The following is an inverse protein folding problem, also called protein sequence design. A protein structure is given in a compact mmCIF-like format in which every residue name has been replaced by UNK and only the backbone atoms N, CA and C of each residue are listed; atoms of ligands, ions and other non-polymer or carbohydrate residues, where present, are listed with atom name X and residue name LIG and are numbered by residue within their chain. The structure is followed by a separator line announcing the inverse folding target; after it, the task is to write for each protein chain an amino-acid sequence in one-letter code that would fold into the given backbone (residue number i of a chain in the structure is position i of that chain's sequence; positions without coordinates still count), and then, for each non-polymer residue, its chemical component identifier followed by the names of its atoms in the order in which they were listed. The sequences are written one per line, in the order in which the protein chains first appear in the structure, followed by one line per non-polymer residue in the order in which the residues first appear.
data_IF_089270368298
#
_entry.id   IF_089270368298
#
_cell.length_a   1.000
_cell.length_b   1.000
_cell.length_c   1.000
_cell.angle_alpha   90.00
_cell.angle_beta   90.00
_cell.angle_gamma   90.00
#
_symmetry.space_group_name_H-M   'P 1'
#
loop_
_entity.id
_entity.type
_entity.pdbx_description
1 polymer ?
#
# COMPACT_ATOMS: atom_id res chain seq x y z
N UNK A 1 -30.01 13.78 2.76
CA UNK A 1 -28.26 13.20 2.64
C UNK A 1 -27.55 13.97 3.32
N UNK A 2 -26.31 12.71 4.07
CA UNK A 2 -26.29 13.49 5.31
C UNK A 2 -24.58 14.86 4.51
N UNK A 3 -24.19 15.87 5.60
CA UNK A 3 -23.75 16.80 6.05
C UNK A 3 -22.38 16.22 5.10
N UNK A 4 -21.70 16.60 4.09
CA UNK A 4 -19.80 16.33 3.38
C UNK A 4 -19.49 16.83 4.41
N UNK A 5 -17.84 15.71 5.03
CA UNK A 5 -17.08 16.36 5.61
C UNK A 5 -15.66 15.79 4.61
N UNK A 6 -14.53 16.12 5.04
CA UNK A 6 -13.23 15.61 4.71
C UNK A 6 -13.13 15.30 5.86
N UNK A 7 -12.04 13.88 5.32
CA UNK A 7 -11.49 12.75 6.81
C UNK A 7 -10.12 12.51 6.06
N UNK A 8 -9.27 12.18 6.53
CA UNK A 8 -7.72 12.09 6.29
C UNK A 8 -7.26 10.60 6.75
N UNK A 9 -6.80 9.93 5.85
CA UNK A 9 -5.99 8.54 6.55
C UNK A 9 -4.79 8.81 6.96
N UNK A 10 -5.00 8.36 8.62
CA UNK A 10 -3.69 8.07 9.47
C UNK A 10 -2.62 7.34 8.81
N UNK A 11 -2.62 6.59 7.98
CA UNK A 11 -1.78 5.66 7.40
C UNK A 11 -0.77 6.38 6.35
N UNK A 12 -2.00 6.50 4.81
CA UNK A 12 -1.09 7.03 3.79
C UNK A 12 -1.12 9.01 3.65
N UNK A 13 -2.08 9.65 4.81
CA UNK A 13 -1.90 11.17 4.94
C UNK A 13 -3.03 11.34 3.77
N UNK A 14 -3.53 10.83 2.73
CA UNK A 14 -4.63 11.33 1.97
C UNK A 14 -5.94 11.61 2.15
N UNK A 15 -6.24 12.69 2.02
CA UNK A 15 -7.84 13.54 2.17
C UNK A 15 -8.77 12.79 1.32
N UNK A 16 -10.36 12.46 2.18
CA UNK A 16 -11.02 11.90 1.56
C UNK A 16 -12.31 13.13 1.56
N UNK A 17 -13.12 12.78 0.51
CA UNK A 17 -13.95 13.72 0.73
C UNK A 17 -16.00 12.62 0.62
N UNK A 18 -16.51 12.70 2.06
CA UNK A 18 -17.94 12.00 1.81
C UNK A 18 -18.47 12.48 2.78
N UNK A 19 -19.59 11.88 2.95
CA UNK A 19 -20.51 12.21 4.24
C UNK A 19 -20.13 11.05 5.19
N UNK A 20 -19.45 10.41 5.23
CA UNK A 20 -18.92 9.33 5.82
C UNK A 20 -17.57 8.89 5.46
N UNK A 21 -16.72 8.02 6.16
CA UNK A 21 -15.45 7.77 6.01
C UNK A 21 -15.26 6.67 5.32
N UNK A 22 -14.47 5.55 4.35
CA UNK A 22 -15.04 4.68 3.59
C UNK A 22 -14.40 3.52 4.32
N UNK A 23 -14.80 2.48 4.01
CA UNK A 23 -14.90 1.20 5.02
C UNK A 23 -13.14 0.63 4.42
N UNK A 24 -12.34 0.83 3.36
CA UNK A 24 -11.19 1.13 3.09
C UNK A 24 -10.77 2.34 2.46
N UNK A 25 -9.62 2.65 2.68
CA UNK A 25 -8.76 3.91 2.43
C UNK A 25 -8.54 3.82 0.87
N UNK A 26 -9.37 4.58 0.12
CA UNK A 26 -9.22 4.27 -1.54
C UNK A 26 -8.05 4.98 -1.99
N UNK A 27 -6.90 4.97 -1.44
CA UNK A 27 -5.57 5.40 -1.81
C UNK A 27 -4.86 4.26 -1.54
N UNK A 28 -4.52 3.82 0.04
CA UNK A 28 -4.05 2.48 -0.23
C UNK A 28 -4.38 1.29 1.25
N UNK A 29 -5.96 1.03 1.17
CA UNK A 29 -6.70 0.15 1.43
C UNK A 29 -6.97 0.17 2.90
N UNK A 30 -6.12 0.97 3.50
CA UNK A 30 -6.19 0.69 5.20
C UNK A 30 -7.88 1.28 5.25
N UNK A 31 -8.04 0.06 6.59
CA UNK A 31 -9.41 0.14 7.34
C UNK A 31 -9.71 1.69 7.90
N UNK A 32 -11.07 1.65 7.80
CA UNK A 32 -11.69 2.80 8.29
C UNK A 32 -11.12 3.52 9.65
N UNK A 33 -11.21 2.65 10.44
CA UNK A 33 -10.34 3.12 11.90
C UNK A 33 -9.56 4.06 11.73
N UNK A 34 -8.78 4.21 11.11
CA UNK A 34 -7.62 5.31 10.70
C UNK A 34 -7.62 6.71 10.11
N UNK A 35 -9.06 6.38 9.32
CA UNK A 35 -9.42 7.81 9.08
C UNK A 35 -9.49 8.85 10.83
N UNK A 36 -9.35 9.82 10.79
CA UNK A 36 -9.59 11.05 11.31
C UNK A 36 -10.85 12.01 10.72
N UNK A 37 -11.43 13.11 11.14
CA UNK A 37 -11.62 14.24 10.34
C UNK A 37 -10.17 15.25 10.14
N UNK A 38 -10.37 15.45 9.06
CA UNK A 38 -9.52 16.24 8.59
C UNK A 38 -9.07 17.69 9.56
N UNK A 39 -10.18 18.17 10.17
CA UNK A 39 -9.46 19.03 11.49
C UNK A 39 -8.58 18.43 12.79
N UNK A 40 -9.02 17.19 13.34
CA UNK A 40 -8.13 16.71 13.69
C UNK A 40 -7.00 16.40 13.19
N UNK A 41 -6.44 16.22 11.76
CA UNK A 41 -5.22 15.68 11.22
C UNK A 41 -4.08 16.56 11.88
N UNK A 42 -3.06 15.37 12.49
CA UNK A 42 -1.69 15.66 12.96
C UNK A 42 -0.77 15.84 12.05
N UNK A 43 -0.40 16.22 11.14
CA UNK A 43 0.34 16.31 10.53
C UNK A 43 1.90 15.66 10.64
N UNK A 44 2.26 15.69 12.55
CA UNK A 44 3.78 15.37 12.95
C UNK A 44 3.61 13.81 13.10
N UNK A 45 2.14 13.08 12.56
CA UNK A 45 2.36 11.86 12.88
C UNK A 45 3.67 11.41 12.10
N UNK A 46 3.98 11.62 10.83
CA UNK A 46 5.02 11.06 9.93
C UNK A 46 6.72 12.14 10.31
N UNK A 47 6.63 12.67 11.11
CA UNK A 47 7.83 13.09 12.05
C UNK A 47 8.13 12.58 13.25
N UNK A 48 8.77 11.61 13.33
CA UNK A 48 9.06 10.67 13.79
C UNK A 48 10.44 10.37 13.81
N UNK A 49 11.34 10.24 15.30
CA UNK A 49 12.61 9.86 15.32
C UNK A 49 12.47 8.82 15.21
N UNK A 50 13.45 8.58 13.77
CA UNK A 50 13.77 7.21 13.71
C UNK A 50 14.83 7.05 14.23
N UNK A 51 15.27 5.26 14.93
CA UNK A 51 16.13 4.67 15.25
C UNK A 51 16.57 4.06 14.29
N UNK A 52 17.98 3.41 14.29
CA UNK A 52 18.50 2.88 12.65
C UNK A 52 17.91 1.31 12.23
N UNK A 53 17.25 0.93 13.40
CA UNK A 53 16.39 -0.62 12.59
C UNK A 53 15.39 -0.02 12.16
N UNK A 54 14.14 1.00 12.86
CA UNK A 54 12.83 1.57 11.84
C UNK A 54 13.54 1.95 10.75
N UNK A 55 14.67 2.99 10.46
CA UNK A 55 14.98 3.52 9.32
C UNK A 55 15.43 2.47 7.99
N UNK A 56 16.32 1.49 8.67
CA UNK A 56 16.36 0.07 7.75
C UNK A 56 14.91 -0.41 7.45
N UNK A 57 13.93 -0.46 8.51
CA UNK A 57 13.10 -1.11 7.92
C UNK A 57 12.09 -0.59 6.97
N UNK A 58 11.92 0.74 7.02
CA UNK A 58 11.21 1.70 5.93
C UNK A 58 12.02 1.78 4.83
N UNK A 59 13.69 1.52 4.74
CA UNK A 59 13.86 1.88 3.35
C UNK A 59 13.74 0.51 2.60
N UNK A 60 13.72 -0.60 3.85
CA UNK A 60 13.50 -2.15 3.08
C UNK A 60 11.81 -1.72 2.49
N UNK A 61 11.27 -1.53 3.37
CA UNK A 61 9.72 -1.43 2.95
C UNK A 61 9.55 -0.63 1.86
N UNK A 62 10.11 0.62 1.32
CA UNK A 62 10.29 1.56 0.21
C UNK A 62 10.51 1.14 -0.76
N UNK A 63 11.48 0.05 -0.88
CA UNK A 63 12.21 -1.14 -1.82
C UNK A 63 11.20 -2.28 -2.64
N UNK A 64 10.63 -2.42 -1.33
CA UNK A 64 9.76 -3.82 -2.04
C UNK A 64 8.30 -3.17 -2.36
N UNK A 65 7.84 -2.07 -2.06
CA UNK A 65 6.64 -1.59 -2.28
C UNK A 65 6.79 -0.95 -3.72
N UNK A 66 8.01 -0.04 -4.37
CA UNK A 66 8.43 -0.49 -5.66
C UNK A 66 8.73 -0.91 -6.40
N UNK A 67 9.10 -2.52 -6.04
CA UNK A 67 9.47 -3.71 -6.62
C UNK A 67 7.66 -3.82 -7.04
N UNK A 68 6.97 -4.06 -5.91
CA UNK A 68 5.58 -4.59 -6.49
C UNK A 68 4.98 -3.70 -7.57
N UNK A 69 5.11 -2.01 -7.22
CA UNK A 69 4.57 -1.42 -8.14
C UNK A 69 4.54 -1.17 -9.89
N UNK A 70 6.28 -1.86 -9.32
CA UNK A 70 6.57 -1.92 -10.86
C UNK A 70 6.17 -3.09 -11.51
N UNK A 71 6.29 -4.34 -11.14
CA UNK A 71 5.78 -5.38 -11.14
C UNK A 71 4.01 -5.08 -11.94
N UNK A 72 3.32 -4.73 -10.34
CA UNK A 72 2.07 -4.51 -11.18
C UNK A 72 1.86 -3.59 -12.67
N UNK A 73 2.69 -2.31 -12.62
CA UNK A 73 2.53 -1.85 -13.87
C UNK A 73 2.76 -2.13 -14.93
N UNK A 74 3.89 -3.33 -15.06
CA UNK A 74 3.74 -4.14 -16.15
C UNK A 74 2.81 -5.04 -15.85
N UNK A 75 2.16 -5.92 -15.20
CA UNK A 75 1.07 -6.98 -15.23
C UNK A 75 -0.04 -6.20 -15.96
N UNK A 76 -0.29 -4.73 -15.85
CA UNK A 76 -1.85 -3.94 -16.26
C UNK A 76 -1.10 -3.53 -17.45
N UNK A 77 0.09 -3.33 -18.04
CA UNK A 77 0.22 -3.24 -19.93
C UNK A 77 -0.45 -4.46 -20.00
N UNK A 78 0.37 -5.50 -20.20
CA UNK A 78 -0.07 -6.95 -20.30
C UNK A 78 -1.24 -6.92 -20.20
N UNK A 79 -2.03 -7.08 -19.20
CA UNK A 79 -3.38 -7.66 -19.30
C UNK A 79 -4.14 -6.58 -20.19
N UNK A 80 -4.30 -4.98 -20.03
CA UNK A 80 -4.44 -4.41 -21.64
C UNK A 80 -3.93 -4.89 -22.60
N UNK A 81 -2.89 -5.27 -22.97
CA UNK A 81 -2.46 -5.79 -24.19
C UNK A 81 -3.37 -7.14 -24.63
N UNK A 82 -3.66 -8.13 -23.78
CA UNK A 82 -4.67 -9.35 -23.71
C UNK A 82 -5.89 -8.70 -23.88
N UNK A 83 -6.71 -7.58 -23.62
CA UNK A 83 -7.94 -7.32 -23.48
C UNK A 83 -8.38 -7.78 -22.43
N UNK A 84 -8.10 -8.53 -21.29
CA UNK A 84 -8.48 -8.48 -19.70
C UNK A 84 -8.96 -7.08 -19.21
N UNK A 85 -9.89 -6.85 -19.20
CA UNK A 85 -10.13 -5.45 -18.80
C UNK A 85 -10.33 -5.96 -17.02
N UNK A 86 -10.73 -7.29 -16.80
CA UNK A 86 -10.64 -7.12 -15.33
C UNK A 86 -9.18 -7.63 -14.73
N UNK A 87 -8.58 -7.88 -15.15
CA UNK A 87 -6.96 -8.13 -14.24
C UNK A 87 -6.27 -6.47 -14.90
N UNK A 88 -6.53 -5.37 -15.97
CA UNK A 88 -6.08 -5.06 -16.12
C UNK A 88 -6.40 -3.36 -15.44
N UNK A 89 -7.95 -3.40 -14.78
CA UNK A 89 -8.75 -2.84 -13.63
C UNK A 89 -7.59 -3.50 -12.33
N UNK A 90 -7.55 -4.41 -11.59
CA UNK A 90 -6.77 -5.13 -10.53
C UNK A 90 -5.49 -4.92 -10.85
N UNK A 91 -4.43 -4.72 -11.88
CA UNK A 91 -3.38 -4.84 -11.79
C UNK A 91 -2.74 -3.14 -11.45
N UNK A 92 -4.34 -2.54 -12.22
CA UNK A 92 -4.06 -0.88 -12.08
C UNK A 92 -4.31 -0.65 -10.94
N UNK A 93 -5.36 -0.80 -9.87
CA UNK A 93 -5.22 -0.55 -8.20
C UNK A 93 -4.10 -1.12 -7.77
N UNK A 94 -3.59 -2.10 -7.73
CA UNK A 94 -2.75 -2.99 -7.09
C UNK A 94 -1.34 -1.53 -7.43
N UNK A 95 -1.01 -1.54 -8.40
CA UNK A 95 0.22 -0.34 -8.64
C UNK A 95 -0.30 0.83 -7.98
N UNK A 96 -1.05 1.15 -8.08
CA UNK A 96 -1.74 2.75 -7.40
C UNK A 96 -1.38 2.23 -5.60
N UNK A 97 -2.33 1.55 -5.19
CA UNK A 97 -2.29 1.34 -3.74
C UNK A 97 -0.63 1.02 -3.08
N UNK A 98 0.02 0.51 -3.87
CA UNK A 98 1.62 0.23 -3.39
C UNK A 98 2.37 1.75 -3.91
N UNK A 99 1.63 2.29 -4.63
CA UNK A 99 2.83 3.56 -4.97
C UNK A 99 2.11 4.32 -3.66
N UNK A 100 1.11 4.29 -3.71
CA UNK A 100 0.79 5.24 -1.97
C UNK A 100 1.47 4.94 -0.97
N UNK A 101 1.39 3.42 -0.69
CA UNK A 101 2.52 2.97 0.27
C UNK A 101 4.36 3.14 0.15
N UNK A 102 4.61 3.45 -0.56
CA UNK A 102 5.82 4.53 -1.28
C UNK A 102 6.07 5.45 -0.60
N UNK A 103 4.65 6.05 -0.82
CA UNK A 103 4.81 7.56 -0.49
C UNK A 103 4.49 7.82 0.41
N UNK A 104 4.01 7.22 1.33
CA UNK A 104 3.69 6.99 2.76
C UNK A 104 5.15 6.97 3.60
N UNK A 105 6.07 5.65 3.20
CA UNK A 105 7.31 5.57 3.48
C UNK A 105 7.94 6.38 3.37
N UNK A 106 8.11 7.32 2.21
CA UNK A 106 9.07 8.40 1.82
C UNK A 106 8.67 9.41 2.96
N UNK A 107 7.81 9.76 3.03
CA UNK A 107 6.68 10.85 4.05
C UNK A 107 7.75 10.56 5.49
N UNK A 108 7.88 9.48 6.10
CA UNK A 108 8.63 8.62 7.27
C UNK A 108 10.04 9.33 6.97
N UNK A 109 10.47 8.66 6.13
CA UNK A 109 12.31 8.66 5.38
C UNK A 109 12.75 10.36 5.23
N UNK A 110 11.58 11.24 4.75
CA UNK A 110 11.90 12.63 4.30
C UNK A 110 12.58 12.71 3.39
N UNK A 111 12.23 11.60 2.07
CA UNK A 111 12.78 11.96 1.09
C UNK A 111 11.70 12.09 -0.14
N UNK A 112 11.76 12.61 -1.25
CA UNK A 112 11.13 12.34 -2.83
C UNK A 112 10.86 11.04 -2.51
N UNK A 113 9.58 10.68 -3.37
CA UNK A 113 9.45 9.24 -3.82
C UNK A 113 10.58 8.87 -4.87
N UNK A 114 10.77 7.89 -5.08
CA UNK A 114 11.10 7.77 -6.07
C UNK A 114 10.89 7.09 -6.83
N UNK A 115 11.22 7.02 -8.36
CA UNK A 115 10.21 6.86 -9.34
C UNK A 115 10.21 5.62 -9.98
N UNK A 116 9.23 4.97 -11.03
CA UNK A 116 9.01 3.20 -10.85
C UNK A 116 10.51 2.65 -11.74
N UNK A 117 11.41 1.88 -11.50
CA UNK A 117 12.00 1.06 -12.28
C UNK A 117 11.55 0.24 -13.24
N UNK A 118 11.40 -0.11 -14.02
CA UNK A 118 11.26 -1.54 -15.21
C UNK A 118 11.22 -2.66 -15.15
N UNK A 119 10.03 -3.28 -14.80
CA UNK A 119 10.39 -4.52 -14.48
C UNK A 119 9.55 -5.64 -15.21
N UNK A 120 9.82 -7.01 -15.06
CA UNK A 120 9.51 -7.82 -16.12
C UNK A 120 8.51 -8.66 -15.36
N UNK A 121 7.05 -8.58 -16.57
CA UNK A 121 5.78 -10.00 -15.96
C UNK A 121 5.73 -10.83 -17.03
N UNK A 122 4.69 -11.71 -16.67
CA UNK A 122 4.30 -12.33 -17.72
C UNK A 122 3.35 -11.81 -18.87
N UNK A 123 3.22 -12.49 -20.02
CA UNK A 123 1.81 -11.62 -20.70
C UNK A 123 0.53 -12.71 -20.23
N UNK A 124 0.56 -13.61 -19.44
CA UNK A 124 -0.46 -13.80 -19.15
C UNK A 124 -0.59 -13.54 -17.48
N UNK A 125 -1.84 -12.75 -17.42
CA UNK A 125 -2.26 -12.60 -16.05
C UNK A 125 -2.45 -13.51 -15.04
N UNK A 126 -3.02 -14.47 -15.36
CA UNK A 126 -3.04 -15.98 -14.07
C UNK A 126 -1.54 -16.05 -13.64
N UNK A 127 -1.01 -16.24 -14.39
CA UNK A 127 1.22 -16.29 -14.06
C UNK A 127 0.83 -15.03 -12.96
N UNK A 128 0.85 -13.56 -13.76
CA UNK A 128 1.15 -12.89 -12.69
C UNK A 128 0.02 -12.83 -11.63
N UNK A 129 -1.05 -13.26 -11.36
CA UNK A 129 -1.58 -13.61 -10.05
C UNK A 129 -1.23 -14.04 -9.72
N UNK A 130 -0.52 -15.47 -9.77
CA UNK A 130 0.37 -16.07 -8.94
C UNK A 130 1.32 -15.48 -8.38
N UNK A 131 2.22 -15.06 -8.63
CA UNK A 131 3.29 -14.01 -8.55
C UNK A 131 2.65 -13.13 -7.49
N UNK A 132 1.91 -12.44 -7.79
CA UNK A 132 1.42 -11.29 -6.79
C UNK A 132 0.84 -11.71 -5.76
N UNK A 133 0.47 -12.97 -5.59
CA UNK A 133 0.15 -13.60 -4.53
C UNK A 133 1.18 -14.01 -3.26
N UNK A 134 2.30 -14.20 -4.25
CA UNK A 134 3.85 -14.54 -3.55
C UNK A 134 4.30 -13.45 -3.02
N UNK A 135 4.55 -11.97 -4.04
CA UNK A 135 4.79 -10.41 -3.48
C UNK A 135 4.12 -10.49 -2.10
N UNK A 136 2.60 -10.20 -2.44
CA UNK A 136 1.77 -10.01 -0.79
C UNK A 136 2.14 -10.85 0.29
N UNK A 137 2.56 -12.23 0.02
CA UNK A 137 3.34 -13.30 0.99
C UNK A 137 4.21 -12.95 1.21
N UNK A 138 5.30 -12.16 0.45
CA UNK A 138 6.84 -11.84 1.53
C UNK A 138 6.23 -10.25 2.17
N UNK A 139 5.40 -9.61 1.23
CA UNK A 139 5.35 -7.86 2.08
C UNK A 139 4.58 -8.00 3.91
N UNK A 140 3.65 -8.83 3.54
CA UNK A 140 3.12 -9.58 4.62
C UNK A 140 3.77 -9.91 6.02
N UNK A 141 4.91 -11.13 5.73
CA UNK A 141 6.32 -11.38 6.31
C UNK A 141 6.71 -10.30 6.72
N UNK A 142 7.42 -9.72 5.54
CA UNK A 142 8.69 -8.61 5.98
C UNK A 142 7.88 -7.03 7.08
N UNK A 143 6.80 -6.50 6.30
CA UNK A 143 5.74 -5.90 7.73
C UNK A 143 5.32 -6.31 8.87
N UNK A 144 5.17 -7.58 9.23
CA UNK A 144 5.07 -8.34 10.64
C UNK A 144 6.66 -7.92 11.42
N UNK A 145 7.47 -8.67 10.20
CA UNK A 145 9.00 -8.49 11.17
C UNK A 145 8.95 -6.69 11.67
N UNK A 146 9.00 -5.80 10.68
CA UNK A 146 8.90 -4.53 10.67
C UNK A 146 8.54 -3.85 11.64
N UNK A 147 7.06 -4.34 11.77
CA UNK A 147 6.55 -4.06 12.98
C UNK A 147 6.84 -4.63 14.17
N UNK A 148 7.54 -5.70 14.90
CA UNK A 148 7.94 -6.09 15.88
C UNK A 148 9.14 -5.72 15.97
N UNK A 149 10.14 -5.31 15.51
CA UNK A 149 11.31 -4.61 15.59
C UNK A 149 11.14 -3.12 15.91
N UNK A 150 10.32 -2.23 15.41
CA UNK A 150 10.36 -1.11 15.33
C UNK A 150 9.87 -0.61 16.70
N UNK A 151 10.79 0.49 17.05
CA UNK A 151 10.81 1.03 18.57
C UNK A 151 9.47 1.99 18.68
N UNK A 152 9.49 3.14 17.71
CA UNK A 152 8.09 4.37 17.50
C UNK A 152 7.07 3.09 17.91
N UNK A 153 5.94 3.58 18.48
CA UNK A 153 4.98 3.09 18.15
C UNK A 153 3.93 3.80 16.58
N UNK A 154 4.27 4.82 16.65
CA UNK A 154 3.21 4.95 15.33
C UNK A 154 4.25 3.98 14.23
N UNK A 155 5.33 3.61 14.23
CA UNK A 155 5.55 2.58 13.04
C UNK A 155 5.28 1.24 13.45
N UNK A 156 4.87 0.72 14.88
CA UNK A 156 4.17 0.02 15.07
C UNK A 156 2.76 -0.30 14.49
N UNK A 157 2.30 0.83 14.42
CA UNK A 157 1.02 1.18 13.74
C UNK A 157 0.86 0.68 12.98
N UNK A 158 2.04 1.63 11.89
CA UNK A 158 1.97 1.82 10.46
C UNK A 158 2.25 0.09 9.67
N UNK A 159 3.38 -0.63 10.13
CA UNK A 159 3.27 -1.74 9.28
C UNK A 159 2.55 -2.90 10.19
N UNK A 160 1.62 -2.40 11.28
CA UNK A 160 0.52 -3.48 11.40
C UNK A 160 -0.79 -2.83 10.46
N UNK A 161 -0.91 -1.84 9.92
CA UNK A 161 -2.00 -1.34 8.58
C UNK A 161 -1.48 -1.91 7.89
N UNK A 162 -0.26 -1.81 7.37
CA UNK A 162 0.31 -2.75 5.93
C UNK A 162 0.13 -3.87 5.96
N UNK A 163 0.28 -4.71 7.24
CA UNK A 163 0.06 -5.99 7.18
C UNK A 163 -1.58 -6.65 7.24
N UNK A 164 -2.36 -5.57 7.62
CA UNK A 164 -3.80 -5.85 7.48
C UNK A 164 -4.41 -5.28 6.04
N UNK A 165 -4.08 -4.38 5.14
CA UNK A 165 -3.88 -3.97 3.86
C UNK A 165 -3.45 -5.39 2.91
N UNK A 166 -2.25 -5.77 3.20
CA UNK A 166 -1.09 -6.96 2.44
C UNK A 166 -2.44 -7.85 2.37
N UNK A 167 -3.29 -8.20 3.66
CA UNK A 167 -3.97 -9.76 3.51
C UNK A 167 -5.51 -9.06 2.59
N UNK A 168 -5.74 -8.19 2.33
CA UNK A 168 -6.82 -8.01 1.79
C UNK A 168 -6.42 -7.72 -0.17
N UNK A 169 -5.20 -7.87 0.01
CA UNK A 169 -4.45 -8.03 -1.80
C UNK A 169 -4.06 -9.19 -1.96
N UNK A 170 -3.67 -10.28 -0.55
CA UNK A 170 -3.97 -12.02 -0.84
C UNK A 170 -4.88 -12.44 -0.97
N UNK A 171 -5.91 -12.02 -0.43
CA UNK A 171 -7.40 -12.83 -0.60
C UNK A 171 -7.81 -12.04 -2.16
N UNK A 172 -7.68 -11.19 -2.44
CA UNK A 172 -7.45 -10.70 -4.37
C UNK A 172 -7.12 -11.50 -5.05
N UNK A 173 -5.80 -12.62 -4.51
CA UNK A 173 -5.42 -13.07 -5.58
C UNK A 173 -5.79 -14.57 -5.43
N UNK A 174 -6.30 -14.65 -3.70
CA UNK A 174 -6.53 -15.98 -3.89
C UNK A 174 -7.86 -16.73 -4.60
N UNK A 175 -8.31 -16.16 -5.88
CA UNK A 175 -9.73 -16.69 -6.16
C UNK A 175 -8.76 -17.64 -7.41
N UNK A 176 -7.88 -17.86 -7.45
CA UNK A 176 -6.88 -18.91 -8.58
C UNK A 176 -6.72 -19.45 -8.12
N UNK A 177 -6.57 -19.71 -6.63
CA UNK A 177 -5.87 -21.25 -5.47
C UNK A 177 -7.15 -22.70 -5.85
N UNK A 178 -8.35 -21.89 -6.35
CA UNK A 178 -9.36 -22.73 -6.53
C UNK A 178 -9.42 -23.70 -8.00
#
# INVERSE_FOLDING_TARGET
MGKIKIFRCRICGDPYIGSEAPTQCPFCGAPQKFFVNADQWNPEEFNVNLSDVSRKNLEAALKLELDNAAFYDCAKKAADKAGDNYSFAKFKALMKVEREHASAISKFLKISQPDLEKQMCNANSKVNTKEGWERESRAIKSYTKFQNEAKEPRLKEFFGALVQIENDHLDLHAEYLK
#
